data_IF_132429326455
#
_entry.id   IF_132429326455
#
_cell.length_a   1.000
_cell.length_b   1.000
_cell.length_c   1.000
_cell.angle_alpha   90.00
_cell.angle_beta   90.00
_cell.angle_gamma   90.00
#
_symmetry.space_group_name_H-M   'P 1'
#
loop_
_entity.id
_entity.type
_entity.pdbx_description
1 polymer ?
#
# COMPACT_ATOMS: atom_id res chain seq x y z
N UNK A 1 -27.91 40.52 -60.52
CA UNK A 1 -29.59 41.33 -60.83
C UNK A 1 -30.30 41.22 -59.29
N UNK A 2 -30.56 42.22 -58.91
CA UNK A 2 -31.47 42.53 -57.95
C UNK A 2 -31.86 41.58 -56.62
N UNK A 3 -31.75 42.72 -55.67
CA UNK A 3 -32.90 43.46 -54.96
C UNK A 3 -33.49 42.52 -53.81
N UNK A 4 -33.92 42.77 -52.64
CA UNK A 4 -34.41 43.64 -51.81
C UNK A 4 -34.29 43.49 -50.68
N UNK A 5 -33.99 44.73 -50.05
CA UNK A 5 -34.13 45.01 -48.49
C UNK A 5 -35.15 45.15 -47.75
N UNK A 6 -35.10 44.93 -46.83
CA UNK A 6 -36.15 45.57 -45.23
C UNK A 6 -37.27 44.64 -44.95
N UNK A 7 -36.90 44.44 -43.08
CA UNK A 7 -37.64 44.89 -42.40
C UNK A 7 -37.64 44.79 -41.12
N UNK A 8 -36.77 45.76 -40.38
CA UNK A 8 -37.06 46.39 -38.75
C UNK A 8 -38.37 46.02 -38.48
N UNK A 9 -38.06 45.50 -36.97
CA UNK A 9 -39.12 45.40 -36.03
C UNK A 9 -38.53 44.90 -35.02
N UNK A 10 -37.91 46.13 -33.82
CA UNK A 10 -37.89 46.18 -32.85
C UNK A 10 -38.81 45.25 -31.93
N UNK A 11 -38.26 44.37 -31.16
CA UNK A 11 -39.06 44.58 -29.54
C UNK A 11 -38.35 43.70 -28.33
N UNK A 12 -38.19 44.75 -27.93
CA UNK A 12 -37.76 44.51 -26.17
C UNK A 12 -38.49 43.35 -25.33
N UNK A 13 -37.69 42.97 -24.70
CA UNK A 13 -38.16 42.04 -23.88
C UNK A 13 -37.46 41.04 -23.12
N UNK A 14 -37.20 41.61 -22.26
CA UNK A 14 -36.94 40.54 -21.17
C UNK A 14 -36.08 39.49 -20.91
N UNK A 15 -34.46 40.34 -19.92
CA UNK A 15 -34.29 39.09 -19.68
C UNK A 15 -34.44 38.02 -18.45
N UNK A 16 -34.24 36.86 -18.74
CA UNK A 16 -34.65 35.91 -17.75
C UNK A 16 -33.25 35.19 -17.16
N UNK A 17 -33.17 36.23 -16.11
CA UNK A 17 -31.80 35.59 -15.72
C UNK A 17 -31.90 34.15 -15.25
N UNK A 18 -31.68 33.11 -16.19
CA UNK A 18 -31.81 31.74 -15.46
C UNK A 18 -30.23 31.41 -14.26
N UNK A 19 -31.03 31.84 -13.27
CA UNK A 19 -30.33 31.46 -12.06
C UNK A 19 -30.69 29.75 -12.19
N UNK A 20 -29.34 29.16 -12.76
CA UNK A 20 -28.97 27.62 -12.35
C UNK A 20 -28.38 27.44 -11.08
N UNK A 21 -28.69 27.69 -10.19
CA UNK A 21 -28.36 27.15 -8.74
C UNK A 21 -28.39 25.77 -9.08
N UNK A 22 -27.34 25.07 -9.38
CA UNK A 22 -26.55 23.69 -9.32
C UNK A 22 -26.75 23.71 -7.78
N UNK A 23 -28.22 23.61 -7.75
CA UNK A 23 -28.62 21.93 -6.46
C UNK A 23 -27.53 21.33 -6.38
N UNK A 24 -26.01 21.29 -5.88
CA UNK A 24 -25.55 20.38 -5.42
C UNK A 24 -26.48 19.12 -3.94
N UNK A 25 -26.85 19.17 -4.11
CA UNK A 25 -27.56 17.67 -3.22
C UNK A 25 -26.43 17.06 -3.00
N UNK A 26 -25.70 17.34 -1.97
CA UNK A 26 -24.86 16.02 -1.87
C UNK A 26 -25.77 15.29 -1.40
N UNK A 27 -25.78 14.49 -1.97
CA UNK A 27 -26.46 12.30 -1.83
C UNK A 27 -25.17 12.60 -0.79
N UNK A 28 -26.14 12.18 0.47
CA UNK A 28 -25.09 12.13 1.57
C UNK A 28 -25.24 10.43 1.27
N UNK A 29 -25.16 9.88 0.52
CA UNK A 29 -24.89 8.25 0.14
C UNK A 29 -24.02 7.72 1.77
N UNK A 30 -23.87 6.96 2.68
CA UNK A 30 -23.10 6.69 3.52
C UNK A 30 -22.48 5.92 2.90
N UNK A 31 -21.21 6.18 2.78
CA UNK A 31 -20.00 5.88 2.41
C UNK A 31 -19.14 5.40 3.35
N UNK A 32 -18.75 3.83 3.22
CA UNK A 32 -17.74 3.02 3.72
C UNK A 32 -16.37 3.07 3.86
N UNK A 33 -15.63 3.59 4.63
CA UNK A 33 -14.64 3.45 4.97
C UNK A 33 -14.01 2.23 4.21
N UNK A 34 -12.74 2.59 3.78
CA UNK A 34 -11.69 1.24 3.85
C UNK A 34 -10.00 1.59 3.93
N UNK A 35 -9.55 0.73 4.35
CA UNK A 35 -7.94 0.51 4.17
C UNK A 35 -7.53 -0.41 3.80
N UNK A 36 -6.50 -0.37 3.15
CA UNK A 36 -5.75 -1.41 2.29
C UNK A 36 -4.66 -1.30 1.57
N UNK A 37 -3.78 -2.26 0.89
CA UNK A 37 -2.41 -1.65 0.24
C UNK A 37 -2.77 -1.61 -1.13
N UNK A 38 -2.32 -0.71 -1.94
CA UNK A 38 -2.94 -0.43 -3.45
C UNK A 38 -1.77 -1.71 -4.25
N UNK A 39 -2.33 -2.68 -5.26
CA UNK A 39 -1.97 -2.84 -6.23
C UNK A 39 -1.85 -2.48 -7.40
N UNK A 40 -0.78 -2.09 -8.14
CA UNK A 40 -0.93 -1.24 -9.61
C UNK A 40 -0.37 -2.29 -10.38
N UNK A 41 -1.55 -2.72 -11.30
CA UNK A 41 -1.36 -3.97 -12.78
C UNK A 41 -0.86 -2.89 -13.60
N UNK A 42 -0.77 -3.56 -15.04
CA UNK A 42 -0.53 -2.89 -16.44
C UNK A 42 -1.88 -2.67 -16.54
N UNK A 43 -3.25 -2.65 -16.40
CA UNK A 43 -4.28 -2.09 -17.02
C UNK A 43 -5.29 -1.96 -15.81
N UNK A 44 -5.31 -2.05 -14.83
CA UNK A 44 -6.03 -2.02 -13.33
C UNK A 44 -5.19 -1.72 -12.08
N UNK A 45 -5.83 -1.21 -11.77
CA UNK A 45 -5.28 -1.14 -9.78
C UNK A 45 -6.39 -1.94 -8.65
N UNK A 46 -6.17 -2.24 -7.74
CA UNK A 46 -6.66 -2.48 -6.60
C UNK A 46 -6.04 -2.25 -5.61
N UNK A 47 -7.07 -1.73 -3.80
CA UNK A 47 -6.78 -1.63 -2.93
C UNK A 47 -7.40 -3.03 -2.13
N UNK A 48 -6.12 -3.95 -1.83
CA UNK A 48 -5.93 -5.30 -1.41
C UNK A 48 -6.03 -4.70 0.48
N UNK A 49 -7.53 -5.36 0.88
CA UNK A 49 -8.23 -4.96 1.96
C UNK A 49 -7.86 -6.06 2.81
N UNK A 50 -7.59 -7.41 2.43
CA UNK A 50 -7.19 -8.60 3.07
C UNK A 50 -5.43 -9.45 3.33
N UNK A 51 -5.29 -8.24 3.42
CA UNK A 51 -3.89 -9.03 3.06
C UNK A 51 -3.12 -8.28 1.76
N UNK A 52 -1.77 -9.13 1.20
CA UNK A 52 -1.27 -8.71 0.18
C UNK A 52 -1.45 -9.44 -1.13
N UNK A 53 -2.32 -10.73 -0.75
CA UNK A 53 -2.91 -11.58 -2.34
C UNK A 53 -4.49 -10.84 -2.10
N UNK A 54 -4.43 -11.20 -3.66
CA UNK A 54 -6.25 -11.06 -4.07
C UNK A 54 -7.84 -11.17 -3.53
N UNK A 55 -8.26 -10.67 -3.26
CA UNK A 55 -9.40 -11.32 -2.05
C UNK A 55 -10.55 -10.70 -2.56
N UNK A 56 -11.68 -11.10 -1.98
CA UNK A 56 -13.28 -10.65 -2.26
C UNK A 56 -13.50 -9.68 -2.02
N UNK A 57 -13.15 -9.00 -1.42
CA UNK A 57 -13.54 -7.49 -0.97
C UNK A 57 -12.44 -6.43 -1.36
N UNK A 58 -11.18 -6.68 -2.71
CA UNK A 58 -10.62 -5.79 -2.82
C UNK A 58 -11.65 -4.53 -3.32
N UNK A 59 -10.73 -3.34 -3.53
CA UNK A 59 -11.38 -2.34 -4.02
C UNK A 59 -10.59 -1.75 -4.98
N UNK A 60 -11.46 -1.69 -6.34
CA UNK A 60 -11.27 -1.20 -7.64
C UNK A 60 -10.68 0.01 -7.91
N UNK A 61 -9.58 0.89 -8.25
CA UNK A 61 -8.96 1.59 -8.39
C UNK A 61 -8.68 1.94 -10.15
N UNK A 62 -9.02 3.29 -10.79
CA UNK A 62 -9.28 3.09 -11.98
C UNK A 62 -8.05 3.73 -11.93
N UNK A 63 -6.88 3.62 -12.98
CA UNK A 63 -5.84 4.51 -13.92
C UNK A 63 -5.73 5.67 -13.45
N UNK A 64 -6.44 6.06 -14.17
CA UNK A 64 -6.88 7.50 -14.07
C UNK A 64 -6.95 8.10 -12.53
N UNK A 65 -7.71 7.65 -11.29
CA UNK A 65 -7.60 7.81 -10.06
C UNK A 65 -5.84 7.69 -9.66
N UNK A 66 -5.56 6.48 -9.65
CA UNK A 66 -3.81 6.83 -9.58
C UNK A 66 -2.79 7.58 -10.25
N UNK A 67 -3.04 7.83 -11.24
CA UNK A 67 -2.25 9.37 -11.64
C UNK A 67 -2.66 10.50 -11.02
N UNK A 68 -4.17 10.39 -11.20
CA UNK A 68 -4.46 11.93 -10.39
C UNK A 68 -3.96 12.45 -9.04
N UNK A 69 -4.08 11.45 -8.37
CA UNK A 69 -3.49 11.03 -7.02
C UNK A 69 -2.38 10.84 -6.84
N UNK A 70 -1.52 10.45 -7.69
CA UNK A 70 0.09 10.41 -7.57
C UNK A 70 0.57 9.08 -6.70
N UNK A 71 -0.78 7.88 -7.17
CA UNK A 71 -0.39 6.86 -6.44
C UNK A 71 0.83 5.46 -6.76
N UNK A 72 1.43 4.89 -5.75
CA UNK A 72 2.24 4.26 -6.28
C UNK A 72 1.81 2.88 -5.85
N UNK A 73 2.13 1.27 -6.52
CA UNK A 73 2.00 0.72 -5.86
C UNK A 73 2.68 0.40 -4.71
N UNK A 74 2.04 -0.56 -3.53
CA UNK A 74 2.97 -0.73 -2.36
C UNK A 74 2.05 0.25 -1.16
N UNK A 75 1.58 1.48 -2.03
CA UNK A 75 1.09 2.75 -1.08
C UNK A 75 -0.40 2.10 -0.21
N UNK A 76 0.23 2.17 1.19
CA UNK A 76 -1.52 2.07 2.57
C UNK A 76 -2.07 2.90 1.99
N UNK A 77 -3.63 2.92 1.32
CA UNK A 77 -4.23 4.01 1.35
C UNK A 77 -5.65 3.55 1.90
N UNK A 78 -5.95 4.60 2.23
CA UNK A 78 -7.37 4.98 3.24
C UNK A 78 -7.91 5.82 2.68
N UNK A 79 -9.65 5.39 2.29
CA UNK A 79 -10.83 5.56 1.58
C UNK A 79 -11.91 5.43 2.14
N UNK A 80 -12.71 5.87 0.86
CA UNK A 80 -14.10 5.00 0.88
C UNK A 80 -14.69 4.88 -0.04
N UNK A 81 -15.56 4.04 -0.24
CA UNK A 81 -16.34 3.17 -1.03
C UNK A 81 -17.71 3.58 -0.33
N UNK A 82 -18.91 3.17 -2.34
CA UNK A 82 -20.39 3.57 -2.08
C UNK A 82 -20.81 2.00 -1.51
N UNK A 83 -21.57 1.84 -0.05
CA UNK A 83 -22.38 0.61 -0.42
C UNK A 83 -22.66 0.08 -1.42
N UNK A 84 -23.25 -1.51 -1.74
CA UNK A 84 -23.69 -1.98 -2.73
C UNK A 84 -25.00 -1.93 -2.28
N UNK A 85 -25.88 -1.29 -3.56
CA UNK A 85 -27.62 -0.82 -3.12
C UNK A 85 -28.12 -1.71 -3.12
N UNK A 86 -29.13 -2.27 -2.27
CA UNK A 86 -30.13 -3.41 -2.10
C UNK A 86 -30.49 -3.34 -3.93
N UNK A 87 -30.87 -4.48 -5.04
CA UNK A 87 -31.49 -4.13 -5.93
C UNK A 87 -30.53 -3.86 -7.17
N UNK A 88 -29.23 -3.60 -7.09
CA UNK A 88 -28.49 -3.42 -8.48
C UNK A 88 -27.87 -5.14 -8.70
N UNK A 89 -29.02 -5.45 -9.88
CA UNK A 89 -28.85 -6.42 -10.36
C UNK A 89 -27.63 -6.63 -11.57
N UNK A 90 -26.61 -5.25 -11.55
CA UNK A 90 -25.92 -5.28 -12.43
C UNK A 90 -24.67 -5.86 -11.82
N UNK A 91 -24.49 -7.84 -12.48
CA UNK A 91 -23.92 -8.46 -12.17
C UNK A 91 -22.51 -8.38 -12.70
N UNK A 92 -22.38 -7.16 -13.37
CA UNK A 92 -21.30 -7.10 -14.51
C UNK A 92 -19.91 -6.28 -13.00
N UNK A 93 -20.20 -6.25 -11.99
CA UNK A 93 -19.55 -5.42 -11.20
C UNK A 93 -19.04 -5.97 -9.95
N UNK A 94 -17.48 -6.56 -10.15
CA UNK A 94 -17.59 -7.56 -9.06
C UNK A 94 -16.90 -7.31 -8.10
N UNK A 95 -16.46 -6.08 -7.44
CA UNK A 95 -15.45 -5.38 -6.87
C UNK A 95 -16.13 -3.66 -7.03
N UNK A 96 -16.80 -3.30 -5.07
CA UNK A 96 -16.87 -2.09 -5.59
C UNK A 96 -15.48 -0.41 -5.76
N UNK A 97 -15.68 0.31 -6.35
CA UNK A 97 -15.15 1.13 -7.01
C UNK A 97 -14.54 2.22 -5.48
N UNK A 98 -13.26 3.04 -5.50
CA UNK A 98 -12.89 3.67 -4.39
C UNK A 98 -13.48 4.93 -5.12
N UNK A 99 -14.00 5.77 -4.58
CA UNK A 99 -15.26 7.14 -4.51
C UNK A 99 -14.70 8.13 -3.38
N UNK A 100 -13.62 7.94 -2.27
CA UNK A 100 -12.77 8.87 -1.82
C UNK A 100 -11.90 8.70 -1.50
N UNK A 101 -10.18 9.13 -1.48
CA UNK A 101 -9.23 9.26 -1.07
C UNK A 101 -9.22 10.37 0.25
N UNK A 102 -8.58 9.76 1.26
CA UNK A 102 -8.65 11.03 2.15
C UNK A 102 -7.56 10.45 2.54
N UNK A 103 -6.36 9.21 2.72
CA UNK A 103 -4.62 9.15 3.11
C UNK A 103 -4.02 8.20 2.47
N UNK A 104 -2.84 8.71 2.07
CA UNK A 104 -1.50 7.49 1.46
C UNK A 104 -0.66 7.26 2.60
N UNK A 105 -0.35 6.99 2.84
CA UNK A 105 0.50 6.28 4.15
C UNK A 105 0.65 6.86 5.06
N UNK A 106 -0.25 7.49 5.38
CA UNK A 106 -0.61 8.36 6.68
C UNK A 106 -0.14 10.16 6.53
N UNK A 107 0.18 10.24 5.30
CA UNK A 107 -0.04 11.98 4.26
C UNK A 107 -1.16 12.32 3.80
N UNK A 108 -0.98 13.47 3.70
CA UNK A 108 -2.28 14.09 2.95
C UNK A 108 -1.88 13.70 1.02
N UNK A 109 -3.10 14.30 0.56
CA UNK A 109 -3.03 13.68 -0.96
C UNK A 109 -1.78 14.46 -1.66
N UNK A 110 -1.45 15.82 -0.94
CA UNK A 110 -0.76 16.64 -1.43
C UNK A 110 0.75 16.22 -1.74
N UNK A 111 0.88 15.70 -0.19
CA UNK A 111 2.31 15.59 0.44
C UNK A 111 2.55 14.44 -0.69
N UNK A 112 1.85 13.22 -0.43
CA UNK A 112 1.75 12.06 -1.06
C UNK A 112 1.90 11.98 -2.56
N UNK A 113 1.67 13.33 -3.10
CA UNK A 113 1.90 13.35 -4.83
C UNK A 113 3.55 14.76 -4.95
N UNK A 114 3.32 15.35 -3.87
CA UNK A 114 4.86 15.58 -3.78
C UNK A 114 6.33 14.80 -3.31
N UNK A 115 6.14 13.09 -2.98
CA UNK A 115 6.98 12.68 -2.75
C UNK A 115 8.23 12.49 -3.81
N UNK A 116 9.30 12.32 -3.46
CA UNK A 116 10.42 12.34 -4.34
C UNK A 116 10.34 10.31 -4.97
N UNK A 117 10.47 10.30 -5.99
CA UNK A 117 10.65 9.38 -6.82
C UNK A 117 12.10 8.13 -6.04
N UNK A 118 11.58 6.85 -5.71
CA UNK A 118 13.11 6.05 -5.26
C UNK A 118 14.26 5.92 -6.14
N UNK A 119 14.38 6.17 -7.50
CA UNK A 119 15.25 6.71 -8.49
C UNK A 119 16.11 7.74 -8.27
N UNK A 120 15.53 8.61 -7.78
CA UNK A 120 16.12 10.22 -7.65
C UNK A 120 16.24 10.27 -6.18
N UNK A 121 16.40 9.14 -5.35
CA UNK A 121 17.18 8.99 -3.65
C UNK A 121 17.97 8.90 -4.03
N UNK A 122 19.45 9.75 -3.23
CA UNK A 122 20.64 9.44 -3.33
C UNK A 122 21.06 8.39 -1.78
N UNK A 123 21.49 7.07 -2.30
CA UNK A 123 22.07 6.32 -1.12
C UNK A 123 22.88 7.10 -0.60
N UNK A 124 22.85 7.06 0.82
CA UNK A 124 23.83 7.29 2.04
C UNK A 124 24.76 6.05 2.56
N UNK A 125 25.27 5.77 3.25
CA UNK A 125 26.19 4.98 4.23
C UNK A 125 24.99 5.06 5.12
N UNK A 126 25.20 3.82 6.09
CA UNK A 126 24.06 3.68 7.18
C UNK A 126 25.22 4.32 8.37
N UNK A 127 24.62 5.19 9.76
CA UNK A 127 25.53 5.81 10.12
C UNK A 127 25.06 5.39 11.69
N UNK A 128 24.01 4.95 11.80
CA UNK A 128 23.13 4.18 12.92
C UNK A 128 23.59 2.48 13.09
N UNK A 129 23.89 2.14 13.98
CA UNK A 129 24.49 0.93 13.93
C UNK A 129 22.94 0.35 14.99
N UNK A 130 22.20 -0.78 14.70
CA UNK A 130 21.17 -1.65 14.52
C UNK A 130 22.06 -2.60 15.87
N UNK A 131 22.15 -2.41 17.14
CA UNK A 131 22.72 -3.00 18.56
C UNK A 131 21.61 -4.43 18.42
N UNK A 132 21.99 -5.51 18.33
CA UNK A 132 21.94 -6.84 18.60
C UNK A 132 21.84 -7.84 19.50
N UNK A 133 23.21 -7.13 20.69
CA UNK A 133 23.40 -7.67 22.38
C UNK A 133 22.42 -6.95 22.98
N UNK A 134 21.51 -8.38 23.46
CA UNK A 134 20.87 -8.17 24.60
C UNK A 134 20.99 -8.53 25.98
N UNK A 135 21.68 -9.89 25.78
CA UNK A 135 22.08 -10.67 26.95
C UNK A 135 23.04 -11.39 26.79
N UNK A 136 24.32 -10.87 27.94
CA UNK A 136 25.52 -11.23 28.04
C UNK A 136 25.26 -12.85 27.73
N UNK A 137 24.54 -13.88 28.30
CA UNK A 137 24.92 -15.05 28.02
C UNK A 137 24.34 -15.61 26.46
N UNK A 138 24.29 -14.97 25.36
CA UNK A 138 23.97 -15.08 24.06
C UNK A 138 25.23 -14.71 23.81
N UNK A 139 26.23 -15.27 23.43
CA UNK A 139 27.26 -14.72 22.68
C UNK A 139 27.33 -14.18 20.80
N UNK A 140 26.07 -15.23 20.69
CA UNK A 140 25.98 -14.84 19.02
C UNK A 140 25.85 -13.46 18.34
N UNK A 141 24.77 -12.52 19.32
CA UNK A 141 24.50 -11.03 19.01
C UNK A 141 25.53 -10.20 18.80
N UNK A 142 26.51 -10.78 20.47
CA UNK A 142 27.73 -9.92 20.67
C UNK A 142 28.93 -9.78 19.47
N UNK A 143 28.66 -11.27 18.91
CA UNK A 143 29.79 -11.55 17.83
C UNK A 143 29.09 -10.78 16.73
N UNK A 144 27.97 -10.65 16.10
CA UNK A 144 27.64 -10.24 15.01
C UNK A 144 27.82 -8.80 14.84
N UNK A 145 27.50 -7.74 16.46
CA UNK A 145 27.54 -6.42 16.66
C UNK A 145 29.31 -6.07 16.48
N UNK A 146 30.34 -7.45 17.17
CA UNK A 146 31.73 -6.80 16.41
C UNK A 146 32.02 -7.06 15.39
N UNK A 147 32.16 -8.33 14.93
CA UNK A 147 32.51 -9.04 13.18
C UNK A 147 31.48 -8.41 12.24
N UNK A 148 30.59 -8.31 12.07
CA UNK A 148 29.50 -7.68 10.94
C UNK A 148 28.12 -7.39 11.23
N UNK A 149 28.77 -5.64 11.97
CA UNK A 149 27.64 -4.73 12.16
C UNK A 149 26.58 -4.50 11.15
N UNK A 150 24.67 -4.53 11.94
CA UNK A 150 24.25 -4.48 10.70
C UNK A 150 23.98 -2.79 11.22
N UNK A 151 23.55 -1.91 9.81
CA UNK A 151 23.54 -0.40 10.48
C UNK A 151 22.13 -0.20 9.76
N UNK A 152 21.09 0.27 10.29
CA UNK A 152 19.95 0.97 9.99
C UNK A 152 19.65 1.64 8.11
N UNK A 153 18.88 0.34 7.73
CA UNK A 153 18.76 1.32 6.32
C UNK A 153 19.97 0.22 5.18
N UNK A 154 20.78 -0.62 5.89
CA UNK A 154 21.91 -1.53 5.38
C UNK A 154 20.99 -3.09 5.01
N UNK A 155 21.40 -3.12 3.33
CA UNK A 155 21.30 -4.39 2.72
C UNK A 155 22.39 -5.39 3.65
N UNK A 156 21.62 -6.44 4.20
CA UNK A 156 22.63 -7.46 4.45
C UNK A 156 22.49 -9.09 3.79
N UNK A 157 23.36 -10.16 3.66
CA UNK A 157 23.38 -11.02 3.10
C UNK A 157 23.57 -12.16 4.39
N UNK A 158 23.06 -12.72 4.56
CA UNK A 158 23.32 -14.32 5.36
C UNK A 158 23.13 -15.44 4.33
N UNK A 159 24.06 -16.07 4.38
CA UNK A 159 24.65 -17.39 3.10
C UNK A 159 24.80 -18.17 4.38
N UNK A 160 24.29 -19.50 4.13
CA UNK A 160 24.59 -20.62 5.35
C UNK A 160 24.71 -22.19 4.11
N UNK A 161 25.19 -23.38 4.27
CA UNK A 161 24.72 -24.40 3.81
C UNK A 161 23.42 -24.64 4.99
N UNK A 162 22.37 -26.11 4.05
CA UNK A 162 21.62 -26.48 4.69
C UNK A 162 21.69 -26.87 6.60
N UNK A 163 21.01 -26.71 7.55
CA UNK A 163 20.94 -27.16 8.52
C UNK A 163 22.15 -26.35 9.01
N UNK A 164 22.78 -25.25 9.02
CA UNK A 164 24.12 -24.60 10.05
C UNK A 164 23.32 -24.04 10.77
N UNK A 165 21.84 -23.62 11.14
CA UNK A 165 21.11 -22.52 11.59
C UNK A 165 20.78 -21.11 11.58
N UNK A 166 20.67 -20.98 9.97
CA UNK A 166 20.07 -19.70 9.67
C UNK A 166 18.88 -18.98 10.42
N UNK A 167 18.35 -20.24 10.15
CA UNK A 167 16.58 -19.74 10.98
C UNK A 167 16.90 -19.27 12.00
N UNK A 168 17.46 -19.65 13.11
CA UNK A 168 18.03 -19.55 14.32
C UNK A 168 18.60 -18.34 14.64
N UNK A 169 19.74 -17.94 13.35
CA UNK A 169 20.19 -16.61 13.68
C UNK A 169 18.90 -15.57 13.43
N UNK A 170 18.24 -16.04 12.02
CA UNK A 170 17.35 -14.73 11.47
C UNK A 170 16.33 -14.81 13.33
N UNK A 171 15.75 -15.53 13.79
CA UNK A 171 15.34 -15.26 14.68
C UNK A 171 15.73 -14.68 15.66
N UNK A 172 17.23 -14.90 16.02
CA UNK A 172 17.40 -13.85 17.26
C UNK A 172 17.97 -12.33 16.49
N UNK A 173 18.20 -12.61 15.65
CA UNK A 173 18.50 -10.89 14.73
C UNK A 173 17.04 -10.13 14.87
N UNK A 174 15.72 -11.06 14.57
CA UNK A 174 14.79 -10.23 14.91
C UNK A 174 14.15 -10.29 15.95
N UNK A 175 14.32 -10.84 17.03
CA UNK A 175 13.98 -10.44 18.44
C UNK A 175 14.61 -9.43 18.76
N UNK A 176 16.24 -9.52 18.73
CA UNK A 176 17.15 -8.50 19.15
C UNK A 176 16.39 -6.95 18.47
N UNK A 177 16.29 -7.03 17.38
CA UNK A 177 16.04 -5.52 16.62
C UNK A 177 14.54 -5.02 17.62
N UNK A 178 13.94 -6.17 18.05
CA UNK A 178 12.38 -5.50 18.19
C UNK A 178 12.19 -5.04 19.88
N UNK A 179 13.56 -6.07 20.38
CA UNK A 179 13.87 -5.48 22.03
C UNK A 179 14.60 -4.40 21.62
N UNK A 180 15.33 -4.02 20.84
CA UNK A 180 16.64 -3.06 21.36
C UNK A 180 16.19 -1.53 20.24
N UNK A 181 15.14 -1.94 19.47
CA UNK A 181 15.15 -0.92 18.22
C UNK A 181 13.58 -0.97 18.08
N UNK A 182 12.59 -0.82 19.57
CA UNK A 182 11.42 -1.00 19.09
C UNK A 182 10.23 0.02 18.41
N UNK A 183 10.82 0.83 18.01
CA UNK A 183 10.55 2.25 16.62
C UNK A 183 10.59 1.61 15.51
N UNK A 184 11.45 0.32 15.27
CA UNK A 184 11.63 -0.46 14.25
C UNK A 184 10.70 -1.11 13.88
N UNK A 185 9.56 -1.16 12.69
CA UNK A 185 8.87 -2.02 12.14
C UNK A 185 9.04 -2.90 11.43
N UNK A 186 9.33 -3.90 12.21
CA UNK A 186 9.71 -5.66 11.52
C UNK A 186 9.37 -6.57 10.88
N UNK A 187 9.43 -6.47 9.71
CA UNK A 187 8.70 -7.40 8.99
C UNK A 187 9.66 -8.85 8.21
N UNK A 188 9.05 -9.84 8.45
CA UNK A 188 9.94 -11.23 7.51
C UNK A 188 8.91 -11.63 6.54
N UNK A 189 9.71 -11.91 5.66
CA UNK A 189 9.55 -12.61 4.48
C UNK A 189 9.65 -13.63 4.54
N UNK A 190 8.55 -14.90 4.07
CA UNK A 190 9.15 -16.19 4.18
C UNK A 190 8.71 -16.45 2.70
N UNK A 191 9.48 -16.86 1.90
CA UNK A 191 9.36 -17.66 0.79
C UNK A 191 9.70 -18.91 0.19
N UNK A 192 9.43 -19.83 -0.10
CA UNK A 192 9.35 -21.45 -0.19
C UNK A 192 10.03 -21.87 0.91
N UNK A 193 8.98 -21.63 2.02
CA UNK A 193 9.66 -22.03 3.37
C UNK A 193 8.84 -23.30 3.65
N UNK A 194 8.60 -23.99 4.50
CA UNK A 194 7.96 -25.42 4.92
C UNK A 194 6.72 -24.66 6.09
N UNK A 195 5.71 -25.13 6.32
CA UNK A 195 4.23 -24.41 6.97
C UNK A 195 4.97 -24.22 8.27
N UNK A 196 5.37 -25.55 9.01
CA UNK A 196 5.50 -25.32 10.12
C UNK A 196 6.52 -24.69 10.54
N UNK A 197 7.92 -23.98 9.63
CA UNK A 197 8.78 -23.20 9.96
C UNK A 197 8.23 -21.32 9.94
N UNK A 198 6.99 -21.39 9.29
CA UNK A 198 6.49 -20.43 9.31
C UNK A 198 6.16 -20.33 10.81
N UNK A 199 4.89 -21.32 10.89
CA UNK A 199 3.95 -20.78 12.16
C UNK A 199 5.15 -20.90 13.23
N UNK A 200 6.57 -21.47 13.09
CA UNK A 200 6.87 -21.02 13.99
C UNK A 200 7.93 -20.19 14.26
N UNK A 201 7.96 -19.00 13.16
CA UNK A 201 8.58 -18.12 12.95
C UNK A 201 7.28 -16.46 13.35
N UNK A 202 6.11 -17.11 12.91
CA UNK A 202 4.51 -16.42 13.54
C UNK A 202 4.82 -16.41 15.03
N UNK A 203 5.15 -17.30 16.09
CA UNK A 203 5.31 -17.41 16.88
C UNK A 203 6.45 -17.03 18.02
N UNK A 204 7.61 -17.25 17.62
CA UNK A 204 8.83 -16.80 18.10
C UNK A 204 9.53 -15.13 17.79
N UNK A 205 9.09 -14.63 17.17
CA UNK A 205 9.17 -13.35 16.90
C UNK A 205 8.27 -12.42 16.64
N UNK A 206 8.24 -11.50 17.33
CA UNK A 206 7.19 -10.03 17.54
C UNK A 206 7.52 -9.43 16.01
N UNK A 207 6.93 -9.44 15.07
CA UNK A 207 7.10 -8.50 13.73
C UNK A 207 5.55 -8.70 12.89
N UNK A 208 5.72 -8.33 11.56
CA UNK A 208 5.12 -8.79 10.84
C UNK A 208 5.63 -10.22 9.79
N UNK A 209 4.65 -11.48 10.04
CA UNK A 209 5.57 -12.36 9.36
C UNK A 209 4.24 -12.60 7.97
N UNK A 210 5.29 -12.59 6.57
CA UNK A 210 4.31 -12.58 5.50
C UNK A 210 4.74 -13.96 4.58
N UNK A 211 4.24 -14.81 4.69
CA UNK A 211 4.54 -16.22 3.84
C UNK A 211 3.86 -16.56 2.53
N UNK A 212 5.09 -17.33 1.67
CA UNK A 212 4.30 -17.96 0.89
C UNK A 212 5.18 -19.18 1.10
N UNK A 213 4.50 -20.60 1.22
CA UNK A 213 4.72 -21.80 1.67
C UNK A 213 5.40 -22.45 0.46
N UNK A 214 6.26 -23.67 -0.05
CA UNK A 214 6.68 -24.24 -0.68
C UNK A 214 5.69 -24.80 -1.89
N UNK A 215 4.41 -25.40 -1.11
CA UNK A 215 3.28 -25.52 -1.94
C UNK A 215 2.25 -24.77 -2.61
N UNK A 216 2.96 -23.33 -2.35
CA UNK A 216 2.08 -22.34 -3.38
C UNK A 216 2.23 -22.43 -4.91
N UNK A 217 1.86 -22.15 -5.59
CA UNK A 217 2.11 -21.71 -7.09
C UNK A 217 3.45 -20.75 -6.94
N UNK A 218 3.90 -20.50 -8.31
CA UNK A 218 4.91 -19.41 -8.31
C UNK A 218 4.57 -17.87 -8.52
N UNK A 219 3.63 -17.99 -9.03
CA UNK A 219 2.85 -16.68 -9.02
C UNK A 219 2.74 -16.21 -7.52
N UNK A 220 2.04 -16.60 -6.45
CA UNK A 220 1.99 -16.80 -5.49
C UNK A 220 3.52 -16.09 -4.37
N UNK A 221 4.67 -16.21 -4.83
CA UNK A 221 5.63 -16.42 -4.42
C UNK A 221 6.17 -15.15 -4.99
N UNK A 222 5.58 -14.55 -5.88
CA UNK A 222 5.97 -13.19 -6.84
C UNK A 222 5.04 -12.17 -6.62
N UNK A 223 3.93 -12.19 -5.58
CA UNK A 223 2.99 -10.97 -5.28
C UNK A 223 3.64 -10.66 -4.13
#
# INVERSE_FOLDING_TARGET
DNWNENNRTERAGRGKVDNREEDSEENDEELLPIAGVLDVQSNHAFVRTSGYVAGPNDVYVTLGQVRRWGLRSGDAVQGAVRPPKEGDNNRRQKYNALVRLDAVNGMSIEDARARTQFKDLVPLYPNEQLRLENNPKNPTQRIIDLIAPIGKGQRGLIVSPPKAGKTIILQQIANAITTNNPECHLMVVLVDERPEEVTDMQRTVKGEVIASTFDRPASDHAS
#
